data_IF_232415645530
#
_entry.id   IF_232415645530
#
_cell.length_a   1.000
_cell.length_b   1.000
_cell.length_c   1.000
_cell.angle_alpha   90.00
_cell.angle_beta   90.00
_cell.angle_gamma   90.00
#
_symmetry.space_group_name_H-M   'P 1'
#
loop_
_entity.id
_entity.type
_entity.pdbx_description
1 polymer ?
#
# COMPACT_ATOMS: atom_id res chain seq x y z
N UNK A 1 -0.86 -3.93 -8.23
CA UNK A 1 -0.19 -3.65 -7.12
C UNK A 1 1.49 -3.36 -7.23
N UNK A 2 2.26 -3.38 -8.20
CA UNK A 2 3.48 -2.58 -8.31
C UNK A 2 3.07 -1.10 -8.49
N UNK A 3 2.31 -0.70 -9.34
CA UNK A 3 2.67 1.06 -9.71
C UNK A 3 1.21 1.99 -8.27
N UNK A 4 1.19 0.89 -7.62
CA UNK A 4 0.21 1.72 -5.89
C UNK A 4 1.66 1.82 -5.00
N UNK A 5 2.52 0.82 -5.29
CA UNK A 5 3.55 1.14 -4.36
C UNK A 5 4.48 2.41 -4.80
N UNK A 6 4.75 2.33 -6.48
CA UNK A 6 5.84 3.49 -6.26
C UNK A 6 5.09 4.91 -6.16
N UNK A 7 3.68 4.93 -6.06
CA UNK A 7 3.32 6.97 -5.59
C UNK A 7 3.02 6.32 -3.93
N UNK A 8 2.23 5.31 -3.13
CA UNK A 8 3.07 5.05 -2.10
C UNK A 8 4.41 5.83 -1.22
N UNK A 9 5.66 5.32 -2.26
CA UNK A 9 6.74 5.94 -1.91
C UNK A 9 7.10 7.26 -2.33
N UNK A 10 6.58 7.80 -3.29
CA UNK A 10 6.46 9.14 -3.54
C UNK A 10 5.64 10.09 -2.65
N UNK A 11 4.78 10.08 -2.13
CA UNK A 11 4.07 10.20 -1.03
C UNK A 11 5.01 10.30 0.22
N UNK A 12 5.32 9.01 0.14
CA UNK A 12 6.37 9.38 1.78
C UNK A 12 7.58 10.02 1.56
N UNK A 13 8.10 10.54 0.40
CA UNK A 13 9.00 11.05 -0.11
C UNK A 13 8.77 12.68 0.42
N UNK A 14 7.14 13.29 -0.28
CA UNK A 14 7.13 14.24 -0.07
C UNK A 14 6.84 14.65 1.36
N UNK A 15 6.27 13.47 2.03
CA UNK A 15 5.97 14.17 3.42
C UNK A 15 7.21 13.71 4.33
N UNK A 16 8.44 13.10 3.81
CA UNK A 16 9.87 13.86 4.13
C UNK A 16 10.21 15.18 4.00
N UNK A 17 9.71 15.59 2.85
CA UNK A 17 9.97 17.13 1.89
C UNK A 17 9.39 18.00 3.26
N UNK A 18 8.61 17.82 4.05
CA UNK A 18 7.40 18.57 4.97
C UNK A 18 6.50 18.95 3.72
N UNK A 19 6.07 18.48 2.94
CA UNK A 19 4.89 18.71 1.49
C UNK A 19 3.66 18.37 2.59
N UNK A 20 3.14 19.56 2.04
CA UNK A 20 1.41 18.95 2.32
C UNK A 20 0.67 17.97 1.31
N UNK A 21 -0.42 17.15 2.07
CA UNK A 21 -1.13 16.84 0.65
C UNK A 21 -1.26 17.71 -0.54
N UNK A 22 -1.90 18.59 -0.12
CA UNK A 22 -2.43 20.38 -0.82
C UNK A 22 -1.11 20.26 -2.05
N UNK A 23 0.09 19.88 -1.34
CA UNK A 23 1.19 20.52 -2.40
C UNK A 23 1.44 18.62 -3.32
N UNK A 24 1.40 18.04 -2.46
CA UNK A 24 1.86 16.27 -2.85
C UNK A 24 0.90 15.84 -4.15
N UNK A 25 -0.69 16.40 -3.98
CA UNK A 25 -1.90 16.39 -5.26
C UNK A 25 -1.29 16.84 -6.37
N UNK A 26 -1.17 18.00 -6.63
CA UNK A 26 -0.36 18.28 -8.02
C UNK A 26 0.45 17.30 -8.57
N UNK A 27 1.95 17.20 -7.41
CA UNK A 27 2.79 16.93 -7.29
C UNK A 27 2.77 15.09 -8.35
N UNK A 28 1.69 14.29 -7.42
CA UNK A 28 1.80 13.27 -8.10
C UNK A 28 0.73 12.88 -9.63
N UNK A 29 -0.34 14.17 -9.57
CA UNK A 29 -0.79 14.76 -10.83
C UNK A 29 0.05 14.98 -11.94
N UNK A 30 0.92 15.26 -11.99
CA UNK A 30 2.34 15.97 -12.87
C UNK A 30 2.95 14.32 -13.24
N UNK A 31 3.36 13.39 -12.23
CA UNK A 31 4.03 12.68 -12.04
C UNK A 31 3.89 11.26 -12.80
N UNK A 32 2.48 10.97 -12.29
CA UNK A 32 1.50 9.61 -12.99
C UNK A 32 0.49 10.02 -13.62
N UNK A 33 -0.07 11.13 -13.87
CA UNK A 33 -1.12 11.70 -15.27
C UNK A 33 -2.07 11.39 -14.90
N UNK A 34 -2.91 10.49 -15.09
CA UNK A 34 -4.55 9.89 -15.04
C UNK A 34 -4.06 8.72 -14.02
N UNK A 35 -3.02 8.04 -14.27
CA UNK A 35 -2.75 6.59 -13.37
C UNK A 35 -2.76 6.77 -11.95
N UNK A 36 -2.97 8.01 -11.39
CA UNK A 36 -2.26 8.30 -10.12
C UNK A 36 -3.75 7.87 -9.08
N UNK A 37 -2.82 7.89 -7.73
CA UNK A 37 -3.74 7.44 -6.99
C UNK A 37 -4.88 8.92 -6.34
N UNK A 38 -6.13 8.14 -6.11
CA UNK A 38 -7.37 8.95 -5.81
C UNK A 38 -6.60 10.34 -4.58
N UNK A 39 -7.38 11.09 -4.68
CA UNK A 39 -6.92 12.22 -3.61
C UNK A 39 -7.22 11.72 -2.13
N UNK A 40 -8.26 10.76 -2.16
CA UNK A 40 -8.59 10.29 -0.51
C UNK A 40 -7.76 9.06 -0.14
N UNK A 41 -6.85 8.76 -1.10
CA UNK A 41 -5.88 7.58 -1.12
C UNK A 41 -4.39 8.09 -0.44
N UNK A 42 -3.98 9.43 -1.19
CA UNK A 42 -2.89 10.23 -0.86
C UNK A 42 -3.11 11.05 0.43
N UNK A 43 -4.61 11.55 0.84
CA UNK A 43 -4.07 11.24 1.93
C UNK A 43 -4.11 10.96 3.28
N UNK A 44 -4.80 9.66 3.00
CA UNK A 44 -4.80 8.85 3.98
C UNK A 44 -3.46 7.72 4.29
N UNK A 45 -2.34 7.98 2.99
CA UNK A 45 -1.02 7.68 3.28
C UNK A 45 -0.19 9.11 3.55
N UNK A 46 -0.90 9.89 3.15
CA UNK A 46 0.15 11.54 3.70
C UNK A 46 -0.03 11.14 5.27
N UNK A 47 -0.98 11.05 5.74
CA UNK A 47 -1.48 11.72 7.04
C UNK A 47 -0.82 10.18 8.10
N UNK A 48 -1.00 9.03 7.61
CA UNK A 48 -0.54 7.67 7.72
C UNK A 48 1.56 8.00 7.92
N UNK A 49 2.17 8.56 7.02
CA UNK A 49 2.94 8.23 7.28
C UNK A 49 3.86 9.67 7.72
N UNK A 50 2.96 11.28 8.31
CA UNK A 50 3.26 11.89 9.43
C UNK A 50 3.12 11.49 10.81
N UNK A 51 2.07 10.31 10.90
CA UNK A 51 2.32 9.81 11.87
C UNK A 51 2.75 9.16 12.26
N UNK A 52 4.03 8.85 11.47
CA UNK A 52 5.40 7.94 11.45
C UNK A 52 5.28 5.94 10.96
N UNK A 53 4.26 6.18 10.15
CA UNK A 53 4.30 5.03 9.21
C UNK A 53 5.73 4.64 8.67
N UNK A 54 6.21 3.73 8.48
CA UNK A 54 7.17 3.61 7.47
C UNK A 54 7.10 2.49 6.63
N UNK A 55 6.34 1.45 6.59
CA UNK A 55 5.75 0.47 5.50
C UNK A 55 4.70 1.14 4.45
N UNK A 56 5.01 0.82 3.41
CA UNK A 56 4.58 1.18 1.71
C UNK A 56 3.80 0.48 1.33
N UNK A 57 3.82 -1.06 2.14
CA UNK A 57 2.72 -2.15 2.00
C UNK A 57 1.47 -2.09 2.57
N UNK A 58 0.38 -2.31 2.40
CA UNK A 58 -0.47 -2.40 3.16
C UNK A 58 -0.54 -3.44 3.65
N UNK A 59 -0.89 -2.96 5.31
CA UNK A 59 -1.23 -3.63 6.27
C UNK A 59 -1.69 -5.13 6.20
N UNK A 60 -1.13 -6.24 6.27
CA UNK A 60 -1.97 -7.61 5.87
C UNK A 60 -3.33 -7.47 7.03
N UNK A 61 -4.71 -7.59 5.97
CA UNK A 61 -5.65 -7.88 6.69
C UNK A 61 -5.96 -8.74 7.28
N UNK A 62 -6.21 -8.71 8.69
CA UNK A 62 -6.28 -10.17 9.46
C UNK A 62 -7.98 -10.35 8.77
N UNK A 63 -8.21 -10.90 8.12
CA UNK A 63 -9.25 -11.43 7.38
C UNK A 63 -8.96 -12.79 8.36
N UNK A 64 -10.54 -12.68 8.79
CA UNK A 64 -11.13 -14.33 9.29
C UNK A 64 -10.33 -15.36 8.51
N UNK A 65 -9.47 -16.27 9.34
CA UNK A 65 -9.17 -17.56 8.95
C UNK A 65 -10.59 -18.70 8.35
N UNK A 66 -10.33 -18.77 6.63
CA UNK A 66 -10.93 -19.32 5.94
C UNK A 66 -10.63 -20.73 6.32
N UNK A 67 -11.92 -21.21 7.55
CA UNK A 67 -11.85 -22.84 7.03
C UNK A 67 -12.43 -23.34 6.12
N UNK A 68 -11.84 -23.44 5.01
CA UNK A 68 -12.16 -24.86 4.20
C UNK A 68 -10.93 -25.82 3.94
N UNK A 69 -11.99 -26.89 5.17
CA UNK A 69 -11.70 -28.29 4.82
C UNK A 69 -11.40 -28.43 3.56
N UNK A 70 -10.33 -29.23 3.16
CA UNK A 70 -10.53 -30.41 2.11
C UNK A 70 -9.23 -30.88 2.68
N UNK A 71 -9.46 -32.22 2.83
CA UNK A 71 -8.99 -33.53 2.60
C UNK A 71 -8.22 -33.70 1.31
N UNK A 72 -7.20 -34.10 1.14
CA UNK A 72 -6.69 -35.04 0.33
C UNK A 72 -5.26 -34.92 0.36
N UNK A 73 -4.40 -36.10 1.10
CA UNK A 73 -3.50 -36.77 0.51
C UNK A 73 -2.52 -36.55 0.32
N UNK A 74 -1.33 -36.91 1.06
CA UNK A 74 0.36 -37.11 0.53
C UNK A 74 0.25 -38.60 1.51
N UNK A 75 0.09 -39.44 0.70
CA UNK A 75 0.25 -40.73 0.93
C UNK A 75 1.88 -40.76 0.36
N UNK A 76 3.05 -40.74 1.03
CA UNK A 76 4.31 -41.75 -0.21
C UNK A 76 5.34 -42.00 1.21
N UNK A 77 4.82 -43.35 1.51
CA UNK A 77 5.56 -44.54 2.15
C UNK A 77 7.53 -44.41 1.86
N UNK A 78 7.94 -45.11 3.39
CA UNK A 78 9.08 -45.48 3.01
C UNK A 78 10.54 -45.02 3.20
N UNK A 79 11.24 -44.97 4.32
CA UNK A 79 12.43 -46.34 4.33
C UNK A 79 12.54 -46.33 5.84
#
# INVERSE_FOLDING_TARGET
MQRSLEQRMAIKFCVKLEKSAAETIPMLKKAFGVDFLSDRQIFRWDKAFAEGREYVNDENRAGRPSTSSSDNNLKHEKS
#
